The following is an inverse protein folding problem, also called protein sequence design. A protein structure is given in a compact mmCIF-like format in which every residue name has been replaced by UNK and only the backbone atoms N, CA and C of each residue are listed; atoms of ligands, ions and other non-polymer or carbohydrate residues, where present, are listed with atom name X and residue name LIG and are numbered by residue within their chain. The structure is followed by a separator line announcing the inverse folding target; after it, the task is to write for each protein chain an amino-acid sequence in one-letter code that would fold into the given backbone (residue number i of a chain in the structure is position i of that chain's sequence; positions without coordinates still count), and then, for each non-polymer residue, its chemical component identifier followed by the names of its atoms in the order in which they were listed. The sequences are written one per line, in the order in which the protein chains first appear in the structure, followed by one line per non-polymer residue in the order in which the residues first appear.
data_IF_794077520092
#
_entry.id   IF_794077520092
#
_cell.length_a   1.000
_cell.length_b   1.000
_cell.length_c   1.000
_cell.angle_alpha   90.00
_cell.angle_beta   90.00
_cell.angle_gamma   90.00
#
_symmetry.space_group_name_H-M   'P 1'
#
loop_
_entity.id
_entity.type
_entity.pdbx_description
1 polymer ?
#
# COMPACT_ATOMS: atom_id res chain seq x y z
N UNK A 1 -3.48 -31.70 -0.84
CA UNK A 1 -3.40 -30.53 -1.79
C UNK A 1 -3.29 -29.23 -1.19
N UNK A 2 -2.48 -28.51 -0.97
CA UNK A 2 -2.01 -27.02 -0.57
C UNK A 2 -2.94 -26.37 -0.63
N UNK A 3 -3.62 -26.06 0.58
CA UNK A 3 -4.50 -25.00 0.62
C UNK A 3 -4.45 -23.64 -0.09
N UNK A 4 -5.41 -23.40 -1.08
CA UNK A 4 -4.76 -22.11 -2.03
C UNK A 4 -6.21 -21.11 -1.07
N UNK A 5 -5.81 -20.32 -0.94
CA UNK A 5 -6.50 -19.15 -0.68
C UNK A 5 -7.41 -19.34 -1.73
N UNK A 6 -9.02 -18.74 -1.36
CA UNK A 6 -10.02 -18.61 -2.74
C UNK A 6 -9.25 -17.28 -4.06
N UNK A 7 -9.39 -17.80 -4.83
CA UNK A 7 -8.86 -16.31 -5.77
C UNK A 7 -10.15 -14.99 -4.91
N UNK A 8 -9.47 -13.95 -4.57
CA UNK A 8 -9.55 -12.73 -4.26
C UNK A 8 -8.62 -11.70 -4.76
N UNK A 9 -9.08 -10.91 -5.32
CA UNK A 9 -8.18 -9.50 -5.59
C UNK A 9 -6.65 -10.12 -5.58
N UNK A 10 -5.62 -10.32 -6.35
CA UNK A 10 -4.03 -10.60 -6.38
C UNK A 10 -3.51 -8.93 -6.26
N UNK A 11 -3.97 -8.79 -4.74
CA UNK A 11 -2.83 -7.42 -4.47
C UNK A 11 -1.56 -7.73 -4.39
N UNK A 12 -0.70 -6.89 -5.10
CA UNK A 12 0.57 -7.18 -4.75
C UNK A 12 0.66 -6.42 -3.61
N UNK A 13 1.71 -7.65 -2.33
CA UNK A 13 2.16 -6.87 -1.31
C UNK A 13 3.50 -6.97 -1.44
N UNK A 14 3.77 -5.70 -1.37
CA UNK A 14 5.16 -4.22 -1.07
C UNK A 14 5.47 -3.98 0.52
N UNK A 15 6.61 -3.82 0.43
CA UNK A 15 7.18 -3.21 1.97
C UNK A 15 6.32 -1.90 1.70
N UNK A 16 6.42 -1.19 2.64
CA UNK A 16 6.24 0.76 2.73
C UNK A 16 7.48 1.38 1.82
N UNK A 17 8.57 0.73 1.70
CA UNK A 17 9.77 1.32 1.03
C UNK A 17 9.69 1.03 -0.23
N UNK A 18 8.95 -0.31 -0.72
CA UNK A 18 9.06 -0.84 -1.90
C UNK A 18 7.47 0.06 -2.49
N UNK A 19 6.49 -0.14 -2.14
CA UNK A 19 5.36 0.61 -1.94
C UNK A 19 5.65 2.38 -2.77
N UNK A 20 5.92 3.07 -1.47
CA UNK A 20 6.38 4.51 -1.73
C UNK A 20 7.32 4.36 -3.36
N UNK A 21 8.53 3.80 -3.43
CA UNK A 21 9.10 3.81 -4.71
C UNK A 21 8.50 3.67 -5.76
N UNK A 22 7.47 2.74 -5.91
CA UNK A 22 7.00 2.16 -6.91
C UNK A 22 5.62 3.28 -7.42
N UNK A 23 4.99 3.84 -6.52
CA UNK A 23 4.41 5.34 -6.38
C UNK A 23 4.86 6.50 -7.45
N UNK A 24 6.28 6.64 -6.96
CA UNK A 24 6.41 7.64 -7.58
C UNK A 24 6.83 7.30 -9.21
N UNK A 25 7.63 5.88 -8.87
CA UNK A 25 7.72 5.15 -10.85
C UNK A 25 6.78 5.24 -11.13
N UNK A 26 5.61 5.11 -10.70
CA UNK A 26 4.76 4.80 -11.70
C UNK A 26 3.74 6.15 -11.87
N UNK A 27 4.15 7.47 -11.70
CA UNK A 27 3.61 8.60 -11.37
C UNK A 27 2.73 9.25 -10.61
N UNK A 28 1.94 7.71 -9.86
CA UNK A 28 1.09 8.57 -8.60
C UNK A 28 1.59 9.45 -7.89
N UNK A 29 2.71 9.56 -7.43
CA UNK A 29 3.17 11.02 -6.75
C UNK A 29 4.03 11.39 -7.23
N UNK A 30 4.71 12.74 -6.92
CA UNK A 30 5.72 13.48 -7.49
C UNK A 30 6.92 13.08 -6.23
N UNK A 31 6.65 13.22 -5.05
CA UNK A 31 7.75 12.36 -4.36
C UNK A 31 6.70 11.86 -2.91
N UNK A 32 7.18 10.49 -2.38
CA UNK A 32 6.56 9.85 -1.49
C UNK A 32 8.01 8.72 -1.05
N UNK A 33 8.51 8.69 0.46
CA UNK A 33 8.90 7.86 1.39
C UNK A 33 8.12 6.80 1.85
N UNK A 34 8.78 5.61 2.07
CA UNK A 34 8.53 4.38 2.89
C UNK A 34 8.03 4.74 4.49
N UNK A 35 8.28 5.58 4.77
CA UNK A 35 7.90 6.82 6.52
C UNK A 35 7.10 7.49 6.14
N UNK A 36 7.09 8.31 5.09
CA UNK A 36 5.82 9.38 4.59
C UNK A 36 4.44 8.05 4.54
N UNK A 37 4.53 6.95 3.35
CA UNK A 37 3.40 5.97 3.49
C UNK A 37 2.81 5.34 4.91
N UNK A 38 3.83 5.23 5.78
CA UNK A 38 3.70 4.22 6.98
C UNK A 38 3.10 5.16 8.21
N UNK A 39 3.47 6.39 8.06
CA UNK A 39 2.63 7.78 8.34
C UNK A 39 1.60 7.69 8.15
N UNK A 40 0.98 8.39 6.99
CA UNK A 40 -0.26 8.38 6.51
C UNK A 40 -0.68 7.46 6.86
N UNK A 41 -0.82 5.78 6.67
CA UNK A 41 -1.34 4.84 7.23
C UNK A 41 -1.64 4.90 8.40
N UNK A 42 -1.03 5.47 9.30
CA UNK A 42 -1.32 5.03 10.52
C UNK A 42 -2.05 6.75 11.09
N UNK A 43 -2.00 7.73 10.28
CA UNK A 43 -2.65 9.26 10.47
C UNK A 43 -3.64 9.13 9.61
N UNK A 44 -4.09 9.01 8.52
CA UNK A 44 -5.09 9.51 7.63
C UNK A 44 -6.44 8.64 8.16
N UNK A 45 -7.39 8.56 7.94
CA UNK A 45 -8.81 8.40 8.35
C UNK A 45 -9.24 7.15 7.12
N UNK A 46 -9.12 8.31 5.76
CA UNK A 46 -8.98 7.51 4.77
C UNK A 46 -8.32 6.42 4.38
N UNK A 47 -7.53 5.93 5.22
CA UNK A 47 -7.00 4.78 4.55
C UNK A 47 -7.44 3.67 4.43
N UNK A 48 -7.23 3.17 2.97
CA UNK A 48 -7.95 1.93 2.89
C UNK A 48 -7.36 0.67 3.63
N UNK A 49 -6.41 0.43 4.22
CA UNK A 49 -5.71 -0.63 4.28
C UNK A 49 -6.21 -0.88 6.28
N UNK A 50 -6.87 -2.21 5.80
CA UNK A 50 -7.20 -2.28 7.58
C UNK A 50 -5.71 -3.18 8.08
N UNK A 51 -6.09 -3.01 9.50
CA UNK A 51 -4.52 -4.17 9.57
C UNK A 51 -4.56 -5.47 9.62
N UNK A 52 -5.50 -5.78 9.17
CA UNK A 52 -5.48 -7.47 8.73
C UNK A 52 -5.28 -7.59 7.27
N UNK A 53 -5.01 -6.76 6.44
CA UNK A 53 -4.43 -7.17 5.14
C UNK A 53 -3.37 -6.62 5.28
N UNK A 54 -2.53 -6.26 6.63
CA UNK A 54 -0.94 -5.94 6.11
C UNK A 54 -0.22 -7.53 6.16
N UNK A 55 0.24 -7.77 5.88
CA UNK A 55 1.47 -8.67 5.44
C UNK A 55 2.90 -8.38 6.36
N UNK A 56 3.24 -10.03 6.04
CA UNK A 56 4.49 -9.43 6.44
C UNK A 56 5.58 -10.57 5.99
N UNK A 57 6.64 -9.89 5.45
CA UNK A 57 7.64 -10.30 3.98
C UNK A 57 9.09 -10.34 5.26
N UNK A 58 9.67 -11.48 5.50
CA UNK A 58 10.66 -11.66 5.89
C UNK A 58 10.78 -10.61 7.37
N UNK A 59 11.51 -9.95 7.72
CA UNK A 59 11.19 -8.66 8.70
C UNK A 59 10.47 -7.83 8.44
N UNK A 60 9.86 -7.46 7.18
CA UNK A 60 9.16 -5.78 7.33
C UNK A 60 7.82 -6.09 7.17
N UNK A 61 6.92 -5.38 7.46
CA UNK A 61 5.39 -5.09 7.05
C UNK A 61 4.85 -4.63 6.01
N UNK A 62 4.23 -5.67 5.36
CA UNK A 62 3.88 -5.58 3.75
C UNK A 62 2.10 -4.87 3.24
N UNK A 63 1.80 -4.43 2.15
CA UNK A 63 0.71 -3.77 2.03
C UNK A 63 0.64 -3.88 0.75
N UNK A 64 -1.15 -3.82 0.75
CA UNK A 64 -1.32 -4.25 -0.61
C UNK A 64 -1.31 -3.21 -1.62
N UNK A 65 -0.45 -3.27 -2.55
CA UNK A 65 -0.08 -2.01 -3.61
C UNK A 65 -1.21 -1.31 -3.98
N UNK A 66 -2.34 -1.77 -4.50
CA UNK A 66 -3.16 -1.06 -5.47
C UNK A 66 -4.10 -0.63 -4.55
N UNK A 67 -4.03 -0.55 -2.94
CA UNK A 67 -5.09 0.10 -2.39
C UNK A 67 -4.23 1.08 -1.97
N UNK A 68 -2.95 1.02 -1.85
CA UNK A 68 -2.18 2.60 -1.72
C UNK A 68 -2.43 3.35 -2.89
N UNK A 69 -2.24 2.94 -3.88
CA UNK A 69 -2.56 3.61 -5.35
C UNK A 69 -3.76 4.54 -5.46
N UNK A 70 -4.88 3.37 -5.06
CA UNK A 70 -6.37 3.99 -4.88
C UNK A 70 -6.20 5.26 -3.72
N UNK A 71 -5.85 5.08 -2.46
CA UNK A 71 -5.31 6.27 -1.65
C UNK A 71 -4.77 7.63 -2.15
N UNK A 72 -3.60 7.30 -2.63
CA UNK A 72 -2.89 8.37 -4.13
C UNK A 72 -3.51 9.34 -4.26
N UNK A 73 -4.35 8.57 -5.23
CA UNK A 73 -4.95 8.82 -6.45
C UNK A 73 -6.08 9.63 -5.87
N UNK A 74 -7.06 9.33 -4.76
CA UNK A 74 -8.11 10.27 -4.70
C UNK A 74 -7.81 11.14 -3.80
N UNK A 75 -6.56 11.16 -3.11
CA UNK A 75 -5.76 12.27 -2.08
C UNK A 75 -5.41 13.80 -3.49
N UNK A 76 -5.10 13.35 -4.70
CA UNK A 76 -4.87 13.74 -5.59
C UNK A 76 -6.01 14.64 -6.78
N UNK A 77 -7.21 14.11 -6.37
CA UNK A 77 -8.72 14.56 -6.94
C UNK A 77 -8.83 15.90 -5.36
N UNK A 78 -8.01 16.03 -4.75
CA UNK A 78 -9.52 17.06 -3.17
C UNK A 78 -8.14 17.77 -3.69
N UNK A 79 -6.91 18.26 -4.42
CA UNK A 79 -6.09 19.16 -4.18
C UNK A 79 -6.11 19.98 -5.80
#
# INVERSE_FOLDING_TARGET
MPDEPPSGERYTMLTFEQAAARLVEDGHVARMTGEGLRKAARTHPDWPITQAMYGKAANARTLPYELAVRFVKTRRRQN
#
